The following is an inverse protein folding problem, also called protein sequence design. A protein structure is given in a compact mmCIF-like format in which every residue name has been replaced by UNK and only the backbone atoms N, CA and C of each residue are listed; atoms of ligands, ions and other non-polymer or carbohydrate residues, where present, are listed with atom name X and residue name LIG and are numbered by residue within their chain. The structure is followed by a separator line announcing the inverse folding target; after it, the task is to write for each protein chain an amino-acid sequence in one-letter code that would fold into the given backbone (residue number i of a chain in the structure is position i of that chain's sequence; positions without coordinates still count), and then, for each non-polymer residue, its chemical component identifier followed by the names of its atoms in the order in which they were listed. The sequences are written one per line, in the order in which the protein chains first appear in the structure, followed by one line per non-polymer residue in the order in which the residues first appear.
data_IF_259441584210
#
_entry.id   IF_259441584210
#
_cell.length_a   1.000
_cell.length_b   1.000
_cell.length_c   1.000
_cell.angle_alpha   90.00
_cell.angle_beta   90.00
_cell.angle_gamma   90.00
#
_symmetry.space_group_name_H-M   'P 1'
#
loop_
_entity.id
_entity.type
_entity.pdbx_description
1 polymer ?
#
# COMPACT_ATOMS: atom_id res chain seq x y z
N UNK A 1 9.06 24.14 25.56
CA UNK A 1 8.36 25.97 25.87
C UNK A 1 6.67 25.56 25.45
N UNK A 2 6.18 26.25 26.80
CA UNK A 2 4.50 26.04 26.57
C UNK A 2 4.14 27.11 25.65
N UNK A 3 2.95 27.30 24.99
CA UNK A 3 2.33 28.16 24.53
C UNK A 3 0.62 27.75 24.73
N UNK A 4 0.14 27.85 25.97
CA UNK A 4 -0.94 27.87 26.45
C UNK A 4 -2.02 28.79 25.23
N UNK A 5 -2.98 28.02 23.96
CA UNK A 5 -3.86 28.44 23.80
C UNK A 5 -4.85 28.18 24.73
N UNK A 6 -5.68 28.78 25.50
CA UNK A 6 -6.89 28.49 26.41
C UNK A 6 -7.82 29.01 26.11
N UNK A 7 -8.99 28.31 25.39
CA UNK A 7 -10.56 28.87 26.22
C UNK A 7 -11.78 28.09 25.59
N UNK A 8 -11.24 26.78 25.06
CA UNK A 8 -12.52 25.81 25.01
C UNK A 8 -12.49 24.55 24.30
N UNK A 9 -11.31 23.88 25.37
CA UNK A 9 -11.10 22.49 25.12
C UNK A 9 -10.55 22.51 26.35
N UNK A 10 -11.10 21.44 27.44
CA UNK A 10 -10.28 20.65 28.87
C UNK A 10 -9.02 20.58 28.56
N UNK A 11 -8.22 20.55 27.63
CA UNK A 11 -7.10 19.94 27.47
C UNK A 11 -6.10 20.86 27.07
N UNK A 12 -4.85 20.60 27.50
CA UNK A 12 -3.54 21.50 27.29
C UNK A 12 -3.00 21.09 26.13
N UNK A 13 -2.54 21.56 24.91
CA UNK A 13 -1.22 21.54 24.08
C UNK A 13 -0.34 22.04 24.23
N UNK A 14 0.72 21.30 23.86
CA UNK A 14 2.05 21.75 23.23
C UNK A 14 2.85 21.64 22.24
N UNK A 15 3.88 22.56 21.86
CA UNK A 15 4.51 22.26 20.53
C UNK A 15 5.57 21.45 21.04
N UNK A 16 5.83 20.11 20.84
CA UNK A 16 7.00 19.19 21.07
C UNK A 16 7.87 18.90 19.49
N UNK A 17 9.33 18.70 19.97
CA UNK A 17 10.14 18.16 18.78
C UNK A 17 10.43 16.93 18.73
N UNK A 18 9.71 16.32 17.42
CA UNK A 18 10.16 15.01 17.48
C UNK A 18 11.66 14.34 18.07
N UNK A 19 12.24 13.17 18.52
CA UNK A 19 13.30 12.83 18.93
C UNK A 19 13.65 12.06 17.60
N UNK A 20 12.95 11.52 16.54
CA UNK A 20 13.58 10.61 15.11
C UNK A 20 13.63 11.53 14.18
N UNK A 21 12.90 12.54 13.58
CA UNK A 21 13.44 13.24 12.69
C UNK A 21 13.24 15.19 12.85
N UNK A 22 13.61 15.38 14.14
CA UNK A 22 13.47 16.79 14.66
C UNK A 22 12.54 17.85 14.70
N UNK A 23 11.41 17.35 14.04
CA UNK A 23 10.43 17.81 13.15
C UNK A 23 9.33 19.12 14.54
N UNK A 24 8.91 19.79 14.57
CA UNK A 24 7.99 20.15 15.74
C UNK A 24 6.92 20.00 14.88
N UNK A 25 5.81 19.47 16.52
CA UNK A 25 4.82 18.90 16.00
C UNK A 25 3.93 19.44 17.86
N UNK A 26 2.47 19.63 16.86
CA UNK A 26 1.24 20.04 18.07
C UNK A 26 0.95 18.67 19.16
N UNK A 27 0.85 18.57 19.93
CA UNK A 27 0.04 17.61 20.55
C UNK A 27 -0.45 17.80 21.97
N UNK A 28 -1.25 17.02 22.20
CA UNK A 28 -1.72 17.13 23.95
C UNK A 28 -0.94 16.35 24.91
N UNK A 29 -0.80 17.38 25.94
CA UNK A 29 0.28 17.08 27.10
C UNK A 29 0.75 16.08 27.71
N UNK A 30 -1.14 15.68 27.89
CA UNK A 30 -0.90 14.56 28.67
C UNK A 30 -0.80 13.08 28.13
N UNK A 31 -0.92 13.08 26.25
CA UNK A 31 -1.13 12.25 25.83
C UNK A 31 1.00 11.77 25.75
N UNK A 32 1.59 13.17 25.52
CA UNK A 32 2.91 13.04 25.67
C UNK A 32 3.65 12.42 27.15
N UNK A 33 3.05 13.20 28.53
CA UNK A 33 3.35 12.66 29.36
C UNK A 33 3.33 11.42 29.72
N UNK A 34 2.29 10.27 29.32
CA UNK A 34 1.51 9.28 29.45
C UNK A 34 2.74 8.34 28.56
N UNK A 35 3.25 8.93 27.45
CA UNK A 35 4.17 8.18 26.60
C UNK A 35 2.95 7.58 25.41
N UNK A 36 1.81 8.11 25.10
CA UNK A 36 0.58 7.82 24.18
C UNK A 36 1.35 8.31 22.63
N UNK A 37 2.00 9.80 22.89
CA UNK A 37 2.63 9.75 21.76
C UNK A 37 4.01 9.93 21.78
N UNK A 38 4.86 8.94 20.58
CA UNK A 38 5.92 9.05 20.86
C UNK A 38 7.13 9.99 19.73
N UNK A 39 6.34 10.10 19.00
CA UNK A 39 6.82 10.79 17.57
C UNK A 39 5.54 11.87 16.76
N UNK A 40 6.12 12.82 15.93
CA UNK A 40 5.01 13.03 15.03
C UNK A 40 4.61 12.41 14.01
N UNK A 41 4.41 10.98 14.01
CA UNK A 41 4.08 10.05 12.83
C UNK A 41 5.09 10.20 11.96
N UNK A 42 6.36 10.56 11.85
CA UNK A 42 7.71 10.35 10.64
C UNK A 42 7.73 8.80 11.14
N UNK A 43 7.61 7.88 12.23
CA UNK A 43 7.78 6.16 12.34
C UNK A 43 6.91 5.62 11.58
N UNK A 44 5.78 6.19 11.10
CA UNK A 44 4.31 5.51 10.45
C UNK A 44 4.54 5.51 8.78
N UNK A 45 5.17 7.31 8.82
CA UNK A 45 5.65 7.18 7.27
C UNK A 45 6.79 6.34 7.14
N UNK A 46 7.72 5.74 7.98
CA UNK A 46 9.24 5.79 7.40
C UNK A 46 9.14 3.99 7.94
N UNK A 47 8.16 3.46 8.74
CA UNK A 47 7.40 2.41 8.87
C UNK A 47 7.08 1.49 7.59
N UNK A 48 7.69 0.88 6.68
CA UNK A 48 7.57 0.02 5.65
C UNK A 48 6.67 -1.03 6.05
N UNK A 49 6.86 -1.60 7.44
CA UNK A 49 5.69 -2.85 7.77
C UNK A 49 4.62 -2.62 7.57
N UNK A 50 4.17 -1.63 7.71
CA UNK A 50 2.29 -1.17 7.22
C UNK A 50 2.19 -0.55 5.86
N UNK A 51 2.72 0.23 5.81
CA UNK A 51 2.98 0.71 4.35
C UNK A 51 3.76 -0.29 3.17
N UNK A 52 3.27 -1.59 2.60
CA UNK A 52 4.12 -2.30 1.83
C UNK A 52 4.90 -1.98 0.32
N UNK A 53 4.01 -0.55 -0.13
CA UNK A 53 4.37 0.40 -1.31
C UNK A 53 3.85 1.52 -1.06
N UNK A 54 3.79 1.83 -0.28
CA UNK A 54 2.66 3.33 -0.66
C UNK A 54 1.18 3.53 -1.64
N UNK A 55 1.59 2.63 -2.73
CA UNK A 55 0.42 2.45 -3.87
C UNK A 55 -0.74 1.91 -3.87
N UNK A 56 -1.24 1.48 -2.65
CA UNK A 56 -2.21 0.27 -2.38
C UNK A 56 -3.21 0.96 -2.10
N UNK A 57 -3.23 2.24 -1.82
CA UNK A 57 -4.93 2.76 -1.63
C UNK A 57 -5.74 2.53 -3.38
N UNK A 58 -6.88 3.08 -4.09
CA UNK A 58 -8.00 3.22 -4.84
C UNK A 58 -7.06 3.30 -6.30
N UNK A 59 -6.00 2.77 -5.97
CA UNK A 59 -5.21 2.39 -6.99
C UNK A 59 -6.05 1.00 -8.47
N UNK A 60 -6.44 1.25 -9.19
CA UNK A 60 -7.18 0.75 -10.09
C UNK A 60 -6.12 -0.46 -10.55
N UNK A 61 -4.47 -0.38 -10.26
CA UNK A 61 -3.86 -1.11 -11.34
C UNK A 61 -3.48 -2.39 -9.58
N UNK A 62 -3.14 -1.57 -8.62
CA UNK A 62 -3.30 -2.07 -7.34
C UNK A 62 -4.61 -3.44 -7.53
N UNK A 63 -5.88 -2.80 -7.63
CA UNK A 63 -6.80 -4.03 -7.71
C UNK A 63 -6.62 -5.24 -9.12
N UNK A 64 -6.28 -4.16 -9.96
CA UNK A 64 -6.06 -5.58 -11.00
C UNK A 64 -4.69 -6.62 -10.69
N UNK A 65 -3.99 -6.26 -10.04
CA UNK A 65 -2.24 -7.09 -9.47
C UNK A 65 -3.66 -7.92 -8.09
N UNK A 66 -4.16 -7.29 -7.94
CA UNK A 66 -5.13 -8.18 -6.18
C UNK A 66 -5.95 -9.12 -6.98
N UNK A 67 -6.97 -8.91 -7.99
CA UNK A 67 -7.50 -9.89 -8.58
C UNK A 67 -6.94 -11.02 -9.53
N UNK A 68 -6.10 -10.65 -10.00
CA UNK A 68 -4.92 -11.34 -10.97
C UNK A 68 -4.42 -12.64 -9.85
N UNK A 69 -4.38 -12.27 -8.51
CA UNK A 69 -3.72 -13.12 -8.00
C UNK A 69 -5.15 -14.12 -7.02
N UNK A 70 -5.95 -13.48 -6.91
CA UNK A 70 -7.42 -13.86 -6.73
C UNK A 70 -7.87 -15.66 -7.73
N UNK A 71 -7.97 -14.47 -8.97
CA UNK A 71 -8.43 -15.73 -9.61
C UNK A 71 -7.50 -16.90 -9.73
N UNK A 72 -5.86 -16.79 -9.49
CA UNK A 72 -4.96 -17.62 -10.17
C UNK A 72 -4.59 -18.41 -8.51
N UNK A 73 -5.26 -17.85 -7.48
CA UNK A 73 -4.39 -18.59 -6.52
C UNK A 73 -5.30 -19.04 -5.27
N UNK A 74 -6.73 -18.15 -5.25
CA UNK A 74 -7.59 -18.46 -4.37
C UNK A 74 -8.41 -19.52 -5.11
N UNK A 75 -8.50 -20.91 -4.60
CA UNK A 75 -9.54 -21.83 -5.14
C UNK A 75 -11.02 -21.64 -4.34
N UNK A 76 -11.11 -20.80 -3.66
CA UNK A 76 -12.45 -20.01 -3.38
C UNK A 76 -13.20 -18.85 -4.20
N UNK A 77 -12.32 -18.16 -4.69
CA UNK A 77 -12.51 -17.14 -5.80
C UNK A 77 -13.21 -17.69 -7.15
N UNK A 78 -14.17 -17.47 -7.42
CA UNK A 78 -15.73 -17.26 -8.74
C UNK A 78 -15.02 -17.84 -9.62
N UNK A 79 -13.41 -17.40 -10.25
CA UNK A 79 -13.22 -17.69 -11.57
C UNK A 79 -11.94 -18.57 -11.60
N UNK A 80 -11.91 -18.71 -10.30
CA UNK A 80 -10.58 -19.57 -10.23
C UNK A 80 -10.32 -20.90 -10.96
N UNK A 81 -11.59 -21.59 -11.41
CA UNK A 81 -11.84 -22.86 -12.34
C UNK A 81 -11.01 -22.36 -13.66
N UNK A 82 -11.61 -21.19 -13.86
CA UNK A 82 -11.19 -20.65 -15.85
C UNK A 82 -9.81 -20.30 -15.61
N UNK A 83 -8.82 -20.32 -14.43
CA UNK A 83 -7.52 -19.56 -14.35
C UNK A 83 -7.05 -20.56 -13.02
N UNK A 84 -6.53 -20.66 -12.22
CA UNK A 84 -5.78 -21.26 -11.43
C UNK A 84 -6.47 -23.02 -11.49
N UNK A 85 -7.39 -22.94 -11.71
CA UNK A 85 -7.92 -24.50 -11.97
C UNK A 85 -7.70 -25.40 -13.15
N UNK A 86 -7.38 -24.23 -14.24
CA UNK A 86 -6.55 -24.69 -15.47
C UNK A 86 -5.27 -25.05 -15.68
N UNK A 87 -4.33 -24.51 -14.68
CA UNK A 87 -3.30 -24.39 -14.25
C UNK A 87 -2.44 -23.25 -14.73
N UNK A 88 -3.07 -21.58 -14.89
CA UNK A 88 -3.13 -20.83 -15.04
C UNK A 88 -2.50 -20.56 -13.77
N UNK A 89 -0.85 -19.61 -14.06
CA UNK A 89 0.06 -19.17 -12.73
C UNK A 89 0.33 -17.86 -13.15
N UNK A 90 0.78 -17.01 -11.84
CA UNK A 90 1.40 -15.85 -11.77
C UNK A 90 3.05 -15.80 -12.12
N UNK A 91 4.14 -15.36 -12.33
CA UNK A 91 5.54 -15.39 -12.22
C UNK A 91 5.48 -15.01 -11.17
N UNK A 92 6.95 -15.67 -10.65
CA UNK A 92 7.74 -15.46 -8.99
C UNK A 92 7.35 -14.09 -8.69
N UNK A 93 7.82 -13.31 -9.92
CA UNK A 93 8.65 -12.02 -9.62
C UNK A 93 6.84 -10.55 -9.08
N UNK A 94 5.75 -11.08 -9.64
CA UNK A 94 4.54 -10.51 -9.99
C UNK A 94 3.65 -11.12 -8.47
N UNK A 95 4.09 -12.59 -8.23
CA UNK A 95 3.04 -13.24 -7.04
C UNK A 95 3.63 -12.60 -5.86
N UNK A 96 4.21 -12.15 -5.45
CA UNK A 96 4.28 -11.23 -3.97
C UNK A 96 5.03 -10.14 -3.92
N UNK A 97 5.14 -9.54 -4.92
CA UNK A 97 5.80 -7.96 -5.15
C UNK A 97 4.73 -7.76 -5.90
N UNK A 98 3.82 -6.59 -5.54
CA UNK A 98 3.01 -5.52 -6.63
C UNK A 98 4.11 -4.73 -6.90
N UNK A 99 5.31 -3.99 -6.15
CA UNK A 99 5.90 -2.90 -6.86
C UNK A 99 6.76 -3.25 -8.80
N UNK A 100 6.81 -4.96 -7.91
CA UNK A 100 7.71 -5.07 -9.43
C UNK A 100 6.36 -5.37 -10.67
N UNK A 101 5.19 -5.63 -10.13
CA UNK A 101 4.67 -5.54 -11.42
C UNK A 101 4.31 -4.15 -11.14
N UNK A 102 4.05 -3.12 -10.34
CA UNK A 102 3.61 -1.72 -11.01
C UNK A 102 4.68 -1.74 -11.95
N UNK A 103 6.20 -1.78 -12.32
CA UNK A 103 7.19 -0.94 -12.83
C UNK A 103 7.11 -1.44 -13.82
N UNK A 104 6.68 -3.07 -14.13
CA UNK A 104 6.55 -3.40 -15.11
C UNK A 104 5.34 -3.01 -16.04
N UNK A 105 4.32 -2.53 -15.59
CA UNK A 105 3.14 -1.52 -16.27
C UNK A 105 3.39 -0.55 -16.54
N UNK A 106 4.20 -0.07 -15.71
CA UNK A 106 4.50 2.09 -16.00
C UNK A 106 5.10 1.51 -17.55
N UNK A 107 6.03 0.96 -17.17
CA UNK A 107 7.50 0.75 -18.18
C UNK A 107 6.73 0.43 -19.93
N UNK A 108 5.78 -0.70 -19.34
CA UNK A 108 4.75 -0.79 -20.59
C UNK A 108 3.86 -0.26 -20.91
N UNK A 109 3.74 1.03 -20.57
CA UNK A 109 2.87 2.08 -21.27
C UNK A 109 1.06 1.64 -20.54
N UNK A 110 1.28 1.74 -19.11
CA UNK A 110 -0.18 1.40 -18.12
C UNK A 110 -0.89 2.58 -18.51
N UNK A 111 -2.19 2.77 -18.48
CA UNK A 111 -2.88 3.91 -18.69
C UNK A 111 -3.87 3.88 -17.28
N UNK A 112 -4.85 4.41 -16.98
CA UNK A 112 -5.72 3.73 -15.69
C UNK A 112 -7.41 3.67 -16.56
N UNK A 113 -7.10 3.91 -18.15
CA UNK A 113 -8.25 3.10 -18.68
C UNK A 113 -8.15 1.80 -19.03
N UNK A 114 -6.60 1.54 -18.98
CA UNK A 114 -6.15 0.26 -19.98
C UNK A 114 -6.27 -0.80 -18.59
N UNK A 115 -6.60 -2.53 -19.14
CA UNK A 115 -6.63 -3.64 -18.30
C UNK A 115 -5.66 -4.74 -18.69
N UNK A 116 -5.01 -5.39 -17.97
CA UNK A 116 -4.01 -6.48 -18.59
C UNK A 116 -4.85 -7.51 -19.33
N UNK A 117 -3.92 -7.85 -20.48
CA UNK A 117 -4.49 -8.86 -21.40
C UNK A 117 -3.42 -10.36 -21.69
N UNK A 118 -3.69 -11.15 -21.44
CA UNK A 118 -2.42 -12.00 -21.78
C UNK A 118 -2.72 -12.71 -23.00
N UNK A 119 -1.68 -12.61 -23.79
CA UNK A 119 -1.74 -12.42 -25.66
C UNK A 119 -1.91 -13.88 -25.86
N UNK A 120 -1.44 -15.33 -24.89
CA UNK A 120 -1.82 -16.39 -25.19
C UNK A 120 -2.76 -16.66 -23.91
N UNK A 121 -4.31 -16.55 -23.89
CA UNK A 121 -5.15 -16.94 -23.42
C UNK A 121 -4.55 -18.34 -22.04
N UNK A 122 -4.13 -19.43 -22.59
CA UNK A 122 -4.05 -20.26 -21.79
C UNK A 122 -2.48 -20.37 -21.33
N UNK A 123 -1.80 -19.38 -21.48
CA UNK A 123 -0.17 -18.76 -20.98
C UNK A 123 -0.51 -18.09 -19.04
N UNK A 124 0.64 -18.24 -18.67
CA UNK A 124 0.48 -17.48 -17.37
C UNK A 124 0.65 -16.44 -17.43
N UNK A 125 0.32 -15.12 -16.22
CA UNK A 125 0.71 -14.13 -15.72
C UNK A 125 2.18 -13.61 -15.35
N UNK A 126 2.86 -13.47 -16.81
CA UNK A 126 4.46 -13.41 -17.25
C UNK A 126 4.63 -12.08 -18.13
N UNK A 127 6.02 -11.11 -17.93
CA UNK A 127 5.99 -10.15 -18.23
C UNK A 127 6.24 -10.67 -20.22
N UNK A 128 6.30 -11.31 -20.59
CA UNK A 128 6.38 -12.18 -22.00
C UNK A 128 4.97 -12.14 -22.74
N UNK A 129 4.34 -12.35 -21.96
CA UNK A 129 2.83 -13.06 -22.11
C UNK A 129 1.86 -11.80 -21.46
N UNK A 130 1.42 -10.72 -21.28
CA UNK A 130 1.30 -9.96 -20.82
C UNK A 130 1.34 -7.92 -21.77
N UNK A 131 0.02 -7.83 -22.00
CA UNK A 131 -0.05 -6.39 -21.87
C UNK A 131 -1.15 -5.47 -22.00
#
# INVERSE_FOLDING_TARGET
IYTSETKKYKHRFGIYECPYCSNKFKAQCTHIVQGGIKSCGCLLKNNTRFLKHGKSGNNKLYRTWKNMRQRCLNKNNKSYENYGGRGISICDEWKNDYIKFYNWSINNGYEDNFTIDRINNDGNYEPNNCR
#
